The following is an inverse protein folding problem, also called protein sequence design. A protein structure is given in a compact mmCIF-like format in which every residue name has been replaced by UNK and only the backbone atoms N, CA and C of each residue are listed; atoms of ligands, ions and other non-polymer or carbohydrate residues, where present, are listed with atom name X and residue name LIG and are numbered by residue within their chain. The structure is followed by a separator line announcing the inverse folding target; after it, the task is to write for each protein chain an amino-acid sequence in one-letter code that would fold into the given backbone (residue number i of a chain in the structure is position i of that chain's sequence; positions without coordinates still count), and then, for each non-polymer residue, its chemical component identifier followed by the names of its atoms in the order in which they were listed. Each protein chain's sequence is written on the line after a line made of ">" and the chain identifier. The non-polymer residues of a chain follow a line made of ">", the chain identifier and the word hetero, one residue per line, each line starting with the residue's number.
data_IF_455064092196
#
_entry.id   IF_455064092196
#
_cell.length_a   1.000
_cell.length_b   1.000
_cell.length_c   1.000
_cell.angle_alpha   90.00
_cell.angle_beta   90.00
_cell.angle_gamma   90.00
#
_symmetry.space_group_name_H-M   'P 1'
#
loop_
_entity.id
_entity.type
_entity.pdbx_description
1 polymer ?
#
# COMPACT_ATOMS: atom_id res chain seq x y z
N UNK A 1 4.10 -21.11 9.21
CA UNK A 1 2.86 -21.14 8.50
C UNK A 1 4.24 -21.40 7.01
N UNK A 2 4.00 -21.13 5.91
CA UNK A 2 4.49 -20.94 5.00
C UNK A 2 4.07 -19.91 4.37
N UNK A 3 5.46 -18.79 4.75
CA UNK A 3 5.22 -17.52 4.65
C UNK A 3 4.73 -17.10 2.96
N UNK A 4 4.29 -16.68 2.46
CA UNK A 4 3.46 -16.32 0.64
C UNK A 4 4.19 -15.18 0.44
N UNK A 5 5.20 -15.04 -0.56
CA UNK A 5 5.86 -14.42 -0.95
C UNK A 5 4.68 -13.37 -2.09
N UNK A 6 4.88 -11.78 -1.57
CA UNK A 6 3.57 -11.54 -2.29
C UNK A 6 4.29 -10.86 -3.60
N UNK A 7 3.84 -10.76 -4.84
CA UNK A 7 4.18 -10.32 -5.58
C UNK A 7 3.42 -8.66 -6.03
N UNK A 8 4.25 -7.50 -6.53
CA UNK A 8 3.63 -6.83 -6.68
C UNK A 8 3.19 -6.11 -8.17
N UNK A 9 2.14 -5.35 -8.48
CA UNK A 9 2.58 -4.76 -9.94
C UNK A 9 1.74 -3.29 -9.56
N UNK A 10 2.20 -2.26 -10.08
CA UNK A 10 1.87 -0.57 -9.99
C UNK A 10 1.12 -0.16 -11.39
N UNK A 11 0.56 0.41 -11.19
CA UNK A 11 -0.27 0.56 -12.75
C UNK A 11 -1.26 1.85 -12.21
N UNK A 12 -0.98 2.74 -13.42
CA UNK A 12 -1.92 3.85 -13.60
C UNK A 12 -3.71 3.65 -13.41
N UNK A 13 -4.02 3.99 -12.46
CA UNK A 13 -5.23 4.37 -12.27
C UNK A 13 -6.37 5.56 -12.20
N UNK A 14 -7.73 5.18 -11.72
CA UNK A 14 -8.26 6.45 -11.39
C UNK A 14 -8.90 6.29 -10.08
N UNK A 15 -9.11 7.09 -8.92
CA UNK A 15 -9.82 6.70 -7.83
C UNK A 15 -11.46 6.69 -7.68
N UNK A 16 -11.89 6.57 -6.96
CA UNK A 16 -13.10 6.48 -7.03
C UNK A 16 -14.13 7.70 -7.35
N UNK A 17 -13.44 9.18 -7.24
CA UNK A 17 -13.89 10.45 -7.43
C UNK A 17 -13.34 10.76 -9.21
N UNK A 18 -12.68 9.73 -9.73
CA UNK A 18 -12.44 10.15 -11.12
C UNK A 18 -11.23 10.57 -10.91
N UNK A 19 -10.35 10.95 -9.90
CA UNK A 19 -9.34 11.38 -9.92
C UNK A 19 -8.22 10.59 -10.65
N UNK A 20 -6.87 11.17 -11.30
CA UNK A 20 -5.98 10.08 -10.95
C UNK A 20 -4.92 9.44 -9.80
N UNK A 21 -4.83 8.12 -9.78
CA UNK A 21 -4.10 7.58 -9.00
C UNK A 21 -3.16 6.96 -9.67
N UNK A 22 -2.96 6.03 -8.86
CA UNK A 22 -1.61 4.88 -8.93
C UNK A 22 -2.85 3.50 -7.96
N UNK A 23 -2.82 2.29 -9.28
CA UNK A 23 -3.35 1.54 -8.53
C UNK A 23 -2.09 0.33 -7.99
N UNK A 24 -1.89 -0.06 -6.66
CA UNK A 24 -0.50 -0.99 -6.18
C UNK A 24 -1.34 -2.10 -5.85
N UNK A 25 -1.14 -3.35 -6.35
CA UNK A 25 -1.57 -4.42 -6.44
C UNK A 25 -0.66 -5.60 -5.81
N UNK A 26 -0.97 -5.93 -4.38
CA UNK A 26 -0.46 -7.20 -3.73
C UNK A 26 -1.34 -8.29 -4.05
N UNK A 27 -0.01 -9.73 -4.90
CA UNK A 27 -1.33 -10.66 -5.08
C UNK A 27 -0.14 -11.80 -3.96
N UNK A 28 -0.87 -12.86 -3.88
CA UNK A 28 -0.30 -14.29 -3.36
C UNK A 28 -1.57 -15.01 -3.43
N UNK A 29 -0.81 -16.39 -2.95
CA UNK A 29 -1.85 -17.49 -3.73
C UNK A 29 -3.18 -17.32 -3.47
N UNK A 30 -3.68 -17.21 -1.88
CA UNK A 30 -4.89 -17.23 -1.23
C UNK A 30 -4.88 -15.76 -1.12
N UNK A 31 -4.71 -14.60 -1.40
CA UNK A 31 -5.05 -13.18 -1.35
C UNK A 31 -4.60 -12.32 -2.25
N UNK A 32 -5.64 -11.05 -2.38
CA UNK A 32 -5.26 -10.33 -3.38
C UNK A 32 -5.41 -8.66 -2.56
N UNK A 33 -4.64 -7.58 -2.18
CA UNK A 33 -5.38 -6.61 -1.68
C UNK A 33 -4.33 -5.08 -3.21
N UNK A 34 -5.56 -4.93 -3.38
CA UNK A 34 -5.24 -3.48 -4.35
C UNK A 34 -5.93 -1.95 -3.44
N UNK A 35 -4.76 -1.38 -3.80
CA UNK A 35 -4.94 -0.40 -2.98
C UNK A 35 -4.67 1.00 -4.03
N UNK A 36 -5.85 1.70 -4.31
CA UNK A 36 -5.85 2.91 -4.97
C UNK A 36 -5.31 4.04 -4.40
N UNK A 37 -4.17 4.83 -4.77
CA UNK A 37 -3.37 5.68 -3.95
C UNK A 37 -3.82 7.23 -5.19
N UNK A 38 -4.07 8.11 -4.67
CA UNK A 38 -4.20 9.53 -5.33
C UNK A 38 -3.06 9.91 -5.55
N UNK A 39 -3.07 10.74 -7.00
CA UNK A 39 -1.77 11.22 -6.95
C UNK A 39 -0.84 12.73 -6.11
N UNK A 40 -1.96 13.08 -5.38
CA UNK A 40 -2.00 14.12 -4.41
C UNK A 40 -1.25 13.60 -3.02
N UNK A 41 -1.61 11.89 -2.87
CA UNK A 41 -1.14 11.40 -2.04
C UNK A 41 0.31 10.03 -1.89
N UNK A 42 0.28 9.96 -3.17
CA UNK A 42 1.79 8.82 -3.63
C UNK A 42 3.05 9.91 -3.57
N UNK A 43 2.84 10.76 -2.57
CA UNK A 43 4.30 10.89 -2.19
C UNK A 43 4.33 10.81 -0.46
N UNK A 44 3.30 10.41 0.13
CA UNK A 44 3.20 10.14 1.33
C UNK A 44 3.63 8.59 1.98
N UNK A 45 3.47 7.54 0.36
CA UNK A 45 3.79 6.53 0.31
C UNK A 45 5.14 6.36 0.16
N UNK A 46 5.72 7.11 -0.43
CA UNK A 46 7.29 7.08 -0.87
C UNK A 46 7.95 7.75 0.57
N UNK A 47 7.26 8.72 1.01
CA UNK A 47 7.78 9.49 2.09
C UNK A 47 7.59 8.30 3.45
N UNK A 48 6.99 7.51 3.81
CA UNK A 48 6.49 6.74 4.51
C UNK A 48 7.81 5.17 4.40
N UNK A 49 8.04 4.97 3.09
CA UNK A 49 9.13 4.41 2.31
C UNK A 49 10.34 4.63 2.93
N UNK A 50 10.80 5.72 2.40
CA UNK A 50 12.38 6.94 3.48
C UNK A 50 12.79 6.94 4.79
N UNK A 51 11.28 5.83 5.76
CA UNK A 51 11.71 5.89 7.35
C UNK A 51 10.19 6.52 7.88
N UNK A 52 9.59 6.99 7.64
CA UNK A 52 8.23 7.22 8.27
C UNK A 52 7.97 6.08 8.62
N UNK A 53 7.40 5.96 10.06
CA UNK A 53 6.48 5.39 10.82
C UNK A 53 4.98 5.15 10.35
N UNK A 54 4.38 5.74 9.99
CA UNK A 54 3.09 5.70 9.82
C UNK A 54 3.16 7.06 8.53
N UNK A 55 1.83 6.24 7.39
CA UNK A 55 1.06 6.99 6.78
C UNK A 55 -0.08 6.50 6.52
N UNK A 56 -1.25 7.75 6.23
CA UNK A 56 -2.51 6.82 5.85
C UNK A 56 -2.90 7.37 4.21
N UNK A 57 -2.62 6.81 3.47
CA UNK A 57 -2.85 6.99 2.37
C UNK A 57 -3.21 6.30 0.92
N UNK A 58 -4.51 6.51 0.15
CA UNK A 58 -4.89 5.38 -0.28
C UNK A 58 -6.00 4.60 -0.06
N UNK A 59 -6.66 3.48 -0.36
CA UNK A 59 -7.99 3.33 -0.18
C UNK A 59 -8.54 1.88 -0.80
N UNK A 60 -8.83 0.96 -0.38
CA UNK A 60 -8.84 -0.44 -0.98
C UNK A 60 -10.66 -0.59 -0.70
N UNK A 61 -11.43 -1.09 -1.22
CA UNK A 61 -12.74 -1.58 -1.35
C UNK A 61 -13.82 -0.87 -0.10
N UNK A 62 -13.57 0.68 -0.75
CA UNK A 62 -13.80 1.47 0.61
C UNK A 62 -13.70 2.13 1.43
N UNK A 63 -12.31 1.43 2.35
CA UNK A 63 -11.70 1.41 3.71
C UNK A 63 -10.66 2.39 2.90
N UNK A 64 -9.98 3.23 3.97
CA UNK A 64 -9.03 4.10 4.12
C UNK A 64 -7.37 2.67 4.87
N UNK A 65 -6.74 2.99 3.85
CA UNK A 65 -5.09 2.32 3.67
C UNK A 65 -4.31 2.85 4.44
N UNK A 66 -4.08 2.20 5.58
CA UNK A 66 -3.11 3.11 6.48
C UNK A 66 -1.47 2.14 6.36
N UNK A 67 -0.34 2.51 6.27
CA UNK A 67 0.81 2.20 6.01
C UNK A 67 1.48 2.46 7.42
N UNK A 68 2.01 1.47 7.95
CA UNK A 68 2.56 1.49 9.66
C UNK A 68 3.55 0.59 9.70
N UNK A 69 4.93 1.14 10.57
CA UNK A 69 6.05 0.25 10.25
C UNK A 69 5.89 0.29 12.19
N UNK A 70 5.95 -1.42 12.39
CA UNK A 70 6.52 -1.92 13.77
C UNK A 70 7.39 -3.08 14.15
N UNK A 71 8.34 -2.96 14.99
CA UNK A 71 9.25 -3.47 15.10
C UNK A 71 9.46 -4.58 13.80
N UNK A 72 9.90 -3.44 12.73
CA UNK A 72 11.01 -3.99 11.47
C UNK A 72 10.20 -4.62 10.26
N UNK A 73 8.23 -4.86 10.78
CA UNK A 73 7.80 -4.64 9.42
C UNK A 73 7.08 -3.63 9.29
N UNK A 74 6.23 -3.90 8.31
CA UNK A 74 5.31 -2.84 6.86
C UNK A 74 3.98 -3.71 7.69
N UNK A 75 3.19 -2.93 7.61
CA UNK A 75 1.82 -3.44 7.85
C UNK A 75 1.00 -2.55 6.87
N UNK A 76 -0.08 -3.04 5.68
CA UNK A 76 -0.70 -2.25 5.03
C UNK A 76 -2.52 -2.59 5.64
N UNK A 77 -2.95 -1.66 6.68
CA UNK A 77 -4.09 -1.76 7.06
C UNK A 77 -5.32 -1.75 6.36
N UNK A 78 -6.27 -1.75 6.16
CA UNK A 78 -7.50 -1.44 5.38
C UNK A 78 -8.74 -1.23 6.84
N UNK A 79 -9.20 -0.05 6.60
CA UNK A 79 -9.67 -0.03 8.18
C UNK A 79 -10.10 1.26 8.02
N UNK A 80 -10.92 1.96 8.88
CA UNK A 80 -10.85 2.88 10.25
C UNK A 80 -9.59 3.66 10.15
N UNK A 81 -8.82 2.77 11.11
CA UNK A 81 -7.37 4.03 11.40
C UNK A 81 -6.90 2.60 11.63
N UNK A 82 -5.42 3.15 12.02
CA UNK A 82 -3.93 2.38 12.67
C UNK A 82 -4.34 1.62 13.55
N UNK A 83 -5.35 1.36 14.37
CA UNK A 83 -5.80 0.53 15.57
C UNK A 83 -6.71 -0.22 15.38
N UNK A 84 -8.19 0.33 14.41
CA UNK A 84 -9.30 -0.11 13.98
C UNK A 84 -9.06 -0.50 12.61
N UNK A 85 -9.23 -1.93 12.60
CA UNK A 85 -8.55 -2.40 11.08
C UNK A 85 -9.53 -3.60 10.38
N UNK A 86 -9.80 -3.59 9.45
CA UNK A 86 -10.40 -4.83 9.28
C UNK A 86 -9.98 -6.40 8.12
N UNK A 87 -8.86 -5.68 7.47
CA UNK A 87 -8.00 -6.67 6.99
C UNK A 87 -6.46 -6.50 6.69
N UNK A 88 -5.18 -6.68 6.94
CA UNK A 88 -4.19 -6.09 7.02
C UNK A 88 -3.24 -7.34 6.11
N UNK A 89 -2.29 -7.02 5.56
CA UNK A 89 -1.10 -7.83 5.06
C UNK A 89 0.52 -7.38 5.62
N UNK A 90 1.28 -7.88 5.74
CA UNK A 90 2.61 -8.04 6.31
C UNK A 90 3.31 -8.10 5.27
N UNK A 91 4.16 -6.67 5.02
CA UNK A 91 5.09 -7.07 3.61
C UNK A 91 7.07 -6.59 4.70
N UNK A 92 7.58 -6.95 3.93
CA UNK A 92 9.02 -6.75 4.39
C UNK A 92 9.36 -5.24 3.40
N UNK A 93 10.23 -5.06 4.16
CA UNK A 93 11.43 -3.29 3.48
C UNK A 93 11.25 -3.24 2.19
N UNK A 94 11.96 -4.72 1.44
CA UNK A 94 12.72 -5.19 0.14
C UNK A 94 11.15 -5.27 -0.70
N UNK A 95 10.12 -5.63 -0.60
CA UNK A 95 9.04 -5.64 -1.36
C UNK A 95 8.28 -3.70 -1.14
N UNK A 96 8.06 -3.53 -0.12
CA UNK A 96 7.78 -2.02 -0.26
C UNK A 96 8.96 -0.74 -1.07
N UNK A 97 10.40 -1.40 -1.35
CA UNK A 97 10.93 -0.69 -2.23
C UNK A 97 10.69 -1.04 -2.73
N UNK A 98 10.34 -2.08 -3.75
CA UNK A 98 9.89 -2.10 -4.78
C UNK A 98 8.16 -1.75 -5.43
N UNK A 99 7.57 -1.52 -4.38
CA UNK A 99 6.66 -0.49 -4.94
C UNK A 99 6.66 1.14 -4.77
N UNK A 100 7.85 1.68 -3.75
CA UNK A 100 8.11 2.76 -4.31
C UNK A 100 8.82 3.37 -5.75
N UNK A 101 9.96 2.11 -6.22
CA UNK A 101 10.71 2.29 -7.23
C UNK A 101 9.68 2.32 -8.65
N UNK A 102 8.47 0.96 -8.49
CA UNK A 102 7.37 1.12 -9.52
C UNK A 102 6.43 2.18 -9.60
N UNK A 103 6.30 3.29 -8.48
CA UNK A 103 5.04 4.43 -8.17
C UNK A 103 6.49 5.48 -9.06
N UNK A 104 7.61 5.24 -9.14
CA UNK A 104 8.48 6.41 -9.47
C UNK A 104 8.70 5.89 -10.63
N UNK A 105 8.67 5.14 -11.18
CA UNK A 105 8.66 4.42 -12.72
C UNK A 105 7.63 4.86 -13.61
N UNK A 106 5.98 5.67 -12.91
CA UNK A 106 5.14 5.37 -13.67
C UNK A 106 5.00 7.24 -13.63
N UNK A 107 6.07 7.85 -12.95
CA UNK A 107 5.54 9.41 -13.05
C UNK A 107 6.83 10.31 -13.96
#
# INVERSE_FOLDING_TARGET
>A
MSDFEFEISVDHAFDRSGGKAVLIKFSAPVVELSVYVSIADVGKVIDFGRGGDYASAGESANSSVHWKREEGDVYVLVGEDQEVWDFSIVINDDLLDQVISEIESLS
#
